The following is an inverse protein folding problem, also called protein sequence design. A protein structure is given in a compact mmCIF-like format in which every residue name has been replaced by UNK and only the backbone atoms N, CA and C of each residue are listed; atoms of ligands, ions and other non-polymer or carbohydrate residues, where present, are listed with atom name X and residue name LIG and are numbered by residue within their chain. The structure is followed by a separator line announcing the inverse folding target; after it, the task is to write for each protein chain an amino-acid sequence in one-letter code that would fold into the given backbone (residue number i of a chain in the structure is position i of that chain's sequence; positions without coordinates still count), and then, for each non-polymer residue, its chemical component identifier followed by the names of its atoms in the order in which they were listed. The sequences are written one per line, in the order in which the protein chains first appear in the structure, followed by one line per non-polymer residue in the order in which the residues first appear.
data_IF_349883438917
#
_entry.id   IF_349883438917
#
_cell.length_a   1.000
_cell.length_b   1.000
_cell.length_c   1.000
_cell.angle_alpha   90.00
_cell.angle_beta   90.00
_cell.angle_gamma   90.00
#
_symmetry.space_group_name_H-M   'P 1'
#
loop_
_entity.id
_entity.type
_entity.pdbx_description
1 polymer ?
#
# COMPACT_ATOMS: atom_id res chain seq x y z
N UNK A 1 -6.98 8.94 12.67
CA UNK A 1 -6.75 9.43 11.34
C UNK A 1 -5.77 9.33 10.51
N UNK A 2 -5.28 9.02 9.96
CA UNK A 2 -3.34 8.40 9.30
C UNK A 2 -3.72 10.76 8.65
N UNK A 3 -2.55 10.79 9.12
CA UNK A 3 -2.24 12.02 8.21
C UNK A 3 -2.09 11.40 6.50
N UNK A 4 -2.20 12.34 5.58
CA UNK A 4 -2.36 12.15 3.90
C UNK A 4 -0.86 11.34 3.83
N UNK A 5 0.50 12.16 4.01
CA UNK A 5 1.22 11.59 3.56
C UNK A 5 2.11 10.35 4.15
N UNK A 6 1.65 9.92 5.11
CA UNK A 6 1.73 8.28 5.63
C UNK A 6 0.91 7.51 5.16
N UNK A 7 -0.46 7.90 4.49
CA UNK A 7 -1.39 6.91 3.92
C UNK A 7 -0.77 6.62 2.49
N UNK A 8 -0.70 7.95 1.95
CA UNK A 8 -0.11 7.83 0.14
C UNK A 8 1.20 6.72 0.09
N UNK A 9 2.07 7.23 1.17
CA UNK A 9 2.94 6.50 0.92
C UNK A 9 3.04 4.67 1.62
N UNK A 10 2.19 3.90 2.43
CA UNK A 10 1.79 2.95 2.37
C UNK A 10 0.65 2.95 1.26
N UNK A 11 0.15 2.82 0.38
CA UNK A 11 -1.00 2.81 -0.42
C UNK A 11 0.41 2.70 -1.79
N UNK A 12 1.36 3.83 -2.45
CA UNK A 12 1.99 3.19 -3.06
C UNK A 12 2.95 2.12 -3.21
N UNK A 13 3.23 1.45 -1.96
CA UNK A 13 3.19 0.69 -1.91
C UNK A 13 2.46 -0.86 -3.04
N UNK A 14 1.22 -0.40 -1.90
CA UNK A 14 -0.04 -1.48 -2.19
C UNK A 14 -0.10 -1.61 -3.33
N UNK A 15 0.19 -0.22 -4.87
CA UNK A 15 0.10 0.13 -5.62
C UNK A 15 1.25 -0.63 -6.63
N UNK A 16 2.30 -1.00 -5.80
CA UNK A 16 3.93 -1.25 -6.51
C UNK A 16 3.42 -2.61 -7.93
N UNK A 17 4.29 -2.36 -8.86
CA UNK A 17 4.14 -3.31 -9.85
C UNK A 17 5.34 -4.27 -9.83
N UNK A 18 5.14 -5.27 -10.12
CA UNK A 18 6.10 -6.27 -9.88
C UNK A 18 7.54 -5.65 -11.63
N UNK A 19 8.23 -5.81 -11.28
CA UNK A 19 9.59 -5.23 -11.91
C UNK A 19 9.69 -6.07 -12.93
N UNK A 20 9.03 -6.87 -13.64
CA UNK A 20 9.31 -8.06 -14.86
C UNK A 20 9.32 -7.29 -16.06
N UNK A 21 8.83 -6.28 -16.42
CA UNK A 21 8.79 -5.36 -17.81
C UNK A 21 8.79 -4.29 -17.55
N UNK A 22 9.37 -3.15 -18.61
CA UNK A 22 8.87 -2.22 -19.63
C UNK A 22 8.67 -0.89 -18.76
N UNK A 23 7.54 -1.17 -17.66
CA UNK A 23 6.36 -0.27 -17.12
C UNK A 23 6.62 0.73 -15.98
N UNK A 24 7.95 0.91 -15.84
CA UNK A 24 8.52 1.85 -14.76
C UNK A 24 7.54 3.15 -14.86
N UNK A 25 7.21 3.60 -16.34
CA UNK A 25 6.06 4.60 -16.37
C UNK A 25 4.91 4.77 -16.18
N UNK A 26 4.09 4.38 -15.50
CA UNK A 26 2.91 4.01 -14.82
C UNK A 26 2.68 4.15 -13.53
N UNK A 27 3.55 3.16 -12.78
CA UNK A 27 3.72 2.67 -10.94
C UNK A 27 4.80 3.60 -10.58
N UNK A 28 5.14 4.35 -9.67
CA UNK A 28 5.78 5.44 -8.65
C UNK A 28 6.67 4.37 -7.61
N UNK A 29 6.09 3.23 -7.97
CA UNK A 29 7.38 2.07 -6.90
C UNK A 29 7.26 0.64 -7.59
N UNK A 30 8.43 0.51 -7.77
CA UNK A 30 8.56 -0.98 -8.69
C UNK A 30 8.52 -2.19 -7.05
N UNK A 31 8.06 -3.34 -7.23
CA UNK A 31 7.92 -4.44 -6.54
C UNK A 31 8.45 -5.62 -6.88
N UNK A 32 10.08 -6.06 -6.13
CA UNK A 32 10.58 -7.55 -6.51
C UNK A 32 9.85 -8.34 -5.17
N UNK A 33 9.25 -9.11 -6.27
CA UNK A 33 8.78 -10.65 -5.72
C UNK A 33 9.40 -11.41 -4.73
N UNK A 34 11.07 -11.84 -5.17
CA UNK A 34 12.05 -12.71 -5.42
C UNK A 34 13.01 -11.72 -4.13
N UNK A 35 13.06 -10.62 -3.97
CA UNK A 35 13.62 -10.17 -2.77
C UNK A 35 12.98 -8.89 -1.49
N UNK A 36 11.13 -9.38 -1.92
CA UNK A 36 10.37 -8.17 -1.62
C UNK A 36 10.57 -6.92 -1.00
N UNK A 37 11.45 -6.76 -2.31
CA UNK A 37 12.17 -5.10 -2.10
C UNK A 37 11.32 -4.07 -2.40
N UNK A 38 10.91 -3.09 -1.96
CA UNK A 38 10.53 -2.04 -2.69
C UNK A 38 11.07 -1.05 -3.04
N UNK A 39 10.82 -0.11 -4.12
CA UNK A 39 11.87 0.94 -4.80
C UNK A 39 11.41 1.56 -5.39
N UNK A 40 11.11 2.58 -5.08
CA UNK A 40 11.22 4.30 -5.49
C UNK A 40 11.38 5.49 -5.03
N UNK A 41 10.89 6.75 -5.46
CA UNK A 41 11.00 8.16 -4.87
C UNK A 41 10.15 8.43 -3.65
N UNK A 42 10.59 8.06 -2.49
CA UNK A 42 9.60 8.43 -1.37
C UNK A 42 9.79 9.84 -0.07
N UNK A 43 9.31 9.88 0.28
CA UNK A 43 9.34 11.00 0.96
C UNK A 43 10.49 10.58 2.28
N UNK A 44 11.32 11.64 2.19
CA UNK A 44 12.60 10.41 3.49
C UNK A 44 12.52 10.88 4.90
N UNK A 45 11.05 12.23 5.43
CA UNK A 45 10.39 12.33 6.60
C UNK A 45 9.55 10.90 6.90
N UNK A 46 9.24 10.58 5.73
CA UNK A 46 8.04 9.59 6.18
C UNK A 46 8.65 8.10 6.63
N UNK A 47 9.81 8.22 5.47
CA UNK A 47 10.82 6.73 5.16
C UNK A 47 11.67 6.69 6.85
N UNK A 48 11.82 7.58 6.87
CA UNK A 48 12.69 7.82 8.40
C UNK A 48 12.15 7.41 9.21
N UNK A 49 11.48 8.44 9.58
CA UNK A 49 9.95 7.98 10.73
C UNK A 49 9.65 6.61 11.31
N UNK A 50 9.47 5.02 9.65
CA UNK A 50 8.82 4.16 9.92
C UNK A 50 10.26 3.06 9.92
N UNK A 51 11.35 3.78 9.48
CA UNK A 51 12.46 2.79 9.80
C UNK A 51 12.78 3.05 11.13
N UNK A 52 12.62 4.64 11.90
CA UNK A 52 12.75 3.99 13.44
C UNK A 52 11.53 3.75 13.92
N UNK A 53 10.25 3.25 13.87
CA UNK A 53 9.67 2.64 14.47
C UNK A 53 9.65 1.19 13.82
N UNK A 54 10.72 0.69 13.89
CA UNK A 54 10.68 -0.72 12.92
C UNK A 54 9.78 -1.50 11.87
N UNK A 55 8.83 -0.34 11.39
CA UNK A 55 8.16 -0.77 10.40
C UNK A 55 8.84 -1.26 8.86
N UNK A 56 9.62 -0.59 8.55
CA UNK A 56 10.84 -0.73 7.41
C UNK A 56 12.00 -0.78 7.75
N UNK A 57 12.44 -1.78 6.70
CA UNK A 57 14.10 -1.46 6.44
C UNK A 57 14.59 -0.68 5.34
N UNK A 58 15.28 -0.24 5.68
CA UNK A 58 16.18 0.36 4.23
C UNK A 58 17.56 -0.60 4.13
N UNK A 59 17.15 -0.80 2.68
CA UNK A 59 18.23 -1.42 1.75
C UNK A 59 19.19 -1.33 1.09
N UNK A 60 18.68 -0.02 0.45
CA UNK A 60 19.62 0.94 -0.50
C UNK A 60 18.91 2.63 -0.54
N UNK A 61 19.77 3.26 -1.06
CA UNK A 61 19.92 5.15 -1.12
C UNK A 61 20.64 5.03 -2.44
N UNK A 62 20.04 4.79 -3.64
CA UNK A 62 21.46 5.40 -4.70
C UNK A 62 20.65 5.98 -5.83
N UNK A 63 21.05 6.70 -6.84
CA UNK A 63 20.56 7.33 -7.57
C UNK A 63 19.54 8.09 -7.65
N UNK A 64 18.63 8.24 -6.30
CA UNK A 64 17.58 9.37 -5.48
C UNK A 64 16.53 8.21 -5.78
N UNK A 65 16.70 6.54 -5.97
CA UNK A 65 15.88 6.07 -5.26
C UNK A 65 16.34 5.17 -4.04
N UNK A 66 15.10 5.30 -3.37
CA UNK A 66 14.98 4.72 -2.11
C UNK A 66 14.78 3.13 -2.02
N UNK A 67 14.95 2.20 -1.69
CA UNK A 67 14.83 0.65 -1.62
C UNK A 67 14.80 -0.02 -0.32
N UNK A 68 13.18 -0.16 0.48
CA UNK A 68 13.00 -0.47 1.15
C UNK A 68 12.33 -1.90 1.86
N UNK A 69 12.67 -2.62 2.54
CA UNK A 69 11.74 -3.93 2.94
C UNK A 69 10.51 -3.54 3.85
N UNK A 70 9.73 -4.06 3.61
CA UNK A 70 8.69 -3.92 4.83
C UNK A 70 8.35 -4.85 5.88
N UNK A 71 8.48 -4.60 7.06
CA UNK A 71 8.73 -5.57 8.10
C UNK A 71 7.28 -6.42 8.79
N UNK A 72 7.09 -7.82 8.57
CA UNK A 72 5.57 -8.13 8.87
C UNK A 72 4.67 -8.21 7.50
N UNK A 73 5.17 -7.77 6.30
CA UNK A 73 4.77 -7.49 4.91
C UNK A 73 3.38 -8.57 5.01
N UNK A 74 3.43 -9.47 5.40
CA UNK A 74 1.84 -10.74 5.08
C UNK A 74 1.15 -9.61 6.05
N UNK A 75 0.85 -9.61 7.80
CA UNK A 75 0.03 -8.78 8.16
C UNK A 75 -0.47 -7.54 7.88
N UNK A 76 0.53 -6.70 7.22
CA UNK A 76 0.44 -5.27 6.71
C UNK A 76 -0.70 -5.80 5.67
N UNK A 77 -0.37 -6.40 4.88
CA UNK A 77 -1.07 -6.80 2.76
C UNK A 77 -2.37 -7.37 3.61
N UNK A 78 -2.57 -8.23 4.56
CA UNK A 78 -3.78 -8.62 5.27
C UNK A 78 -4.86 -7.57 6.45
N UNK A 79 -4.43 -6.78 6.65
CA UNK A 79 -4.73 -5.98 7.75
C UNK A 79 -4.90 -4.99 6.80
N UNK A 80 -4.49 -4.33 5.79
CA UNK A 80 -4.28 -3.43 4.29
C UNK A 80 -5.85 -3.79 3.40
N UNK A 81 -6.25 -5.21 3.28
CA UNK A 81 -6.80 -5.97 2.75
C UNK A 81 -8.45 -6.11 3.14
N UNK A 82 -7.97 -6.05 4.85
CA UNK A 82 -9.71 -6.37 5.15
C UNK A 82 -10.61 -4.42 5.79
N UNK A 83 -9.08 -3.66 6.10
CA UNK A 83 -9.57 -2.05 5.81
C UNK A 83 -10.40 -1.95 4.71
N UNK A 84 -9.80 -2.61 3.57
CA UNK A 84 -10.61 -2.15 1.96
C UNK A 84 -11.88 -3.05 2.05
N UNK A 85 -12.08 -4.15 2.42
CA UNK A 85 -12.93 -5.03 2.52
C UNK A 85 -14.10 -4.60 3.85
N UNK A 86 -13.96 -3.88 4.84
CA UNK A 86 -14.93 -3.48 5.85
C UNK A 86 -15.66 -2.02 5.64
N UNK A 87 -14.63 -0.98 4.91
CA UNK A 87 -15.01 -0.09 4.28
C UNK A 87 -15.80 -0.21 3.12
N UNK A 88 -15.98 -1.16 2.36
CA UNK A 88 -16.78 -1.57 0.99
C UNK A 88 -17.75 -1.74 1.65
N UNK A 89 -17.92 -2.47 2.33
CA UNK A 89 -19.37 -3.09 3.13
C UNK A 89 -20.09 -2.02 4.32
N UNK A 90 -19.94 -1.05 4.38
CA UNK A 90 -20.20 0.51 4.69
C UNK A 90 -20.14 0.08 6.49
N UNK A 91 -19.45 -0.49 6.87
CA UNK A 91 -18.97 -0.81 8.13
C UNK A 91 -17.56 0.19 8.72
N UNK A 92 -17.93 -0.21 10.31
CA UNK A 92 -17.18 1.07 10.83
C UNK A 92 -15.59 0.55 11.10
N UNK A 93 -14.78 1.81 11.36
CA UNK A 93 -13.46 1.53 11.27
C UNK A 93 -12.72 1.05 12.39
N UNK A 94 -13.68 0.47 14.09
CA UNK A 94 -13.77 0.26 15.35
C UNK A 94 -13.55 -1.63 14.93
N UNK A 95 -13.42 -1.84 13.94
CA UNK A 95 -13.01 -3.56 13.38
C UNK A 95 -11.42 -3.58 13.44
N UNK A 96 -11.05 -2.67 13.46
CA UNK A 96 -9.17 -2.29 13.33
C UNK A 96 -8.97 -2.76 14.42
N UNK A 97 -9.00 -2.44 15.80
CA UNK A 97 -9.14 -3.19 16.75
C UNK A 97 -8.72 -4.64 17.05
N UNK A 98 -9.51 -5.64 16.66
CA UNK A 98 -9.54 -7.01 16.14
C UNK A 98 -8.75 -7.60 15.04
N UNK A 99 -8.04 -6.59 14.52
CA UNK A 99 -7.22 -6.85 13.66
C UNK A 99 -5.40 -7.27 13.67
N UNK A 100 -4.91 -7.74 13.27
CA UNK A 100 -3.25 -8.41 13.58
C UNK A 100 -2.58 -6.81 13.03
N UNK A 101 -3.21 -6.34 12.17
CA UNK A 101 -2.18 -5.09 11.97
C UNK A 101 -3.70 -4.25 11.90
N UNK A 102 -3.73 -3.10 13.01
CA UNK A 102 -4.96 -2.05 13.21
C UNK A 102 -4.40 -0.93 11.91
N UNK A 103 -3.30 -0.67 12.37
CA UNK A 103 -2.33 0.76 11.59
C UNK A 103 -2.62 0.07 9.69
N UNK A 104 -2.55 -0.89 9.30
CA UNK A 104 -2.63 -1.72 7.90
C UNK A 104 -3.77 -1.65 7.74
N UNK A 105 -5.01 -1.98 8.63
CA UNK A 105 -6.80 -2.20 8.45
C UNK A 105 -6.98 -0.62 8.14
N UNK A 106 -6.35 0.59 9.26
CA UNK A 106 -7.05 1.84 8.96
C UNK A 106 -6.36 2.56 7.54
N UNK A 107 -5.53 2.08 7.34
CA UNK A 107 -4.64 2.96 6.24
C UNK A 107 -5.99 1.98 4.81
N UNK A 108 -6.16 0.83 4.63
CA UNK A 108 -6.68 0.39 3.77
C UNK A 108 -7.85 0.63 3.72
N UNK A 109 -8.75 1.17 4.77
CA UNK A 109 -10.24 1.43 5.69
C UNK A 109 -10.19 3.19 5.27
N UNK A 110 -9.42 3.58 5.01
CA UNK A 110 -8.98 5.30 4.91
C UNK A 110 -9.05 6.04 3.02
N UNK A 111 -8.17 4.43 2.75
CA UNK A 111 -8.11 4.98 1.28
C UNK A 111 -9.05 4.28 0.29
N UNK A 112 -9.89 3.30 0.68
CA UNK A 112 -10.87 3.14 0.44
C UNK A 112 -12.33 4.03 0.07
N UNK A 113 -12.01 4.60 1.31
CA UNK A 113 -13.13 5.62 1.58
C UNK A 113 -12.78 7.09 0.15
N UNK A 114 -11.32 6.95 0.36
CA UNK A 114 -11.20 8.39 -0.30
C UNK A 114 -10.83 8.32 -2.20
N UNK A 115 -10.69 7.23 -2.44
CA UNK A 115 -11.09 6.11 -3.53
C UNK A 115 -12.85 6.70 -3.84
N UNK A 116 -13.16 5.72 -3.21
CA UNK A 116 -14.75 5.70 -3.59
C UNK A 116 -15.37 7.17 -3.45
N UNK A 117 -14.50 8.70 -3.06
CA UNK A 117 -15.49 9.59 -2.87
C UNK A 117 -14.65 10.31 -4.29
N UNK A 118 -14.25 9.75 -5.14
CA UNK A 118 -13.81 10.66 -6.19
C UNK A 118 -14.78 10.19 -7.45
N UNK A 119 -15.15 11.61 -8.46
CA UNK A 119 -16.45 11.18 -9.27
C UNK A 119 -15.94 10.59 -10.54
N UNK A 120 -14.70 10.09 -10.80
CA UNK A 120 -14.19 9.31 -11.45
C UNK A 120 -13.31 8.35 -11.14
N UNK A 121 -13.79 6.94 -11.53
CA UNK A 121 -12.50 5.84 -11.21
C UNK A 121 -11.55 6.29 -12.10
N UNK A 122 -10.13 5.95 -11.88
CA UNK A 122 -9.22 5.51 -13.06
C UNK A 122 -9.24 4.35 -13.71
N UNK A 123 -9.51 4.70 -14.64
CA UNK A 123 -9.54 3.35 -14.88
C UNK A 123 -8.13 1.80 -15.30
N UNK A 124 -8.67 1.24 -15.08
CA UNK A 124 -7.50 -0.28 -14.59
C UNK A 124 -6.63 0.48 -13.41
N UNK A 125 -7.21 0.46 -12.41
CA UNK A 125 -6.87 1.25 -11.11
C UNK A 125 -6.24 -0.16 -10.26
N UNK A 126 -5.23 -0.66 -10.23
CA UNK A 126 -4.83 -1.87 -9.63
C UNK A 126 -4.28 -1.61 -7.96
N UNK A 127 -5.11 -2.07 -7.35
CA UNK A 127 -4.02 -1.73 -5.95
C UNK A 127 -4.47 -3.42 -4.67
N UNK A 128 -3.77 -3.45 -4.26
CA UNK A 128 -3.98 -4.56 -2.87
C UNK A 128 -5.02 -4.06 -2.75
N UNK A 129 -5.95 -5.44 -2.46
CA UNK A 129 -7.47 -5.61 -1.40
C UNK A 129 -8.44 -4.98 -2.48
N UNK A 130 -8.14 -4.47 -3.39
CA UNK A 130 -9.26 -3.63 -4.11
C UNK A 130 -9.49 -4.81 -5.42
N UNK A 131 -11.17 -4.73 -6.25
CA UNK A 131 -11.38 -5.45 -6.79
C UNK A 131 -10.64 -5.41 -8.47
N UNK A 132 -10.01 -5.83 -9.02
CA UNK A 132 -9.61 -5.53 -10.37
C UNK A 132 -10.75 -5.75 -11.56
N UNK A 133 -10.93 -4.95 -11.86
CA UNK A 133 -12.16 -4.63 -12.92
C UNK A 133 -11.74 -5.48 -14.10
N UNK A 134 -10.73 -6.08 -14.76
CA UNK A 134 -10.59 -7.12 -15.56
C UNK A 134 -11.61 -8.35 -14.91
N UNK A 135 -10.67 -9.12 -13.89
CA UNK A 135 -10.60 -10.41 -13.92
C UNK A 135 -12.17 -10.31 -13.06
N UNK A 136 -12.71 -9.07 -11.82
CA UNK A 136 -13.86 -9.19 -11.05
C UNK A 136 -13.04 -9.83 -9.51
N UNK A 137 -12.04 -10.04 -9.25
CA UNK A 137 -11.60 -10.76 -8.89
C UNK A 137 -10.30 -9.71 -7.18
N UNK A 138 -9.94 -10.01 -6.32
CA UNK A 138 -9.77 -9.37 -4.82
C UNK A 138 -8.22 -9.07 -5.67
N UNK A 139 -7.50 -7.97 -6.18
CA UNK A 139 -5.64 -8.21 -6.60
C UNK A 139 -5.42 -8.16 -5.41
N UNK A 140 -4.43 -9.28 -5.63
CA UNK A 140 -3.12 -9.33 -4.25
C UNK A 140 -1.94 -9.61 -5.18
N UNK A 141 -0.56 -8.78 -4.49
CA UNK A 141 0.40 -8.35 -4.45
C UNK A 141 1.39 -9.47 -3.79
#
# INVERSE_FOLDING_TARGET
MISKKVREFFVSLMEAKTQTSSDIGASAVGYDPETEQYTGVFNPSVVNKFIDEGVLELVADENALTTILLNNRSDFLSGFASGVSEAKLGRDQYYADYNANPFAFSVGYEHFLQINKKKRPIPGYLCHGFVDEQTGEIHKQ
#
